data_IF_311077638019
#
_entry.id   IF_311077638019
#
_cell.length_a   1.000
_cell.length_b   1.000
_cell.length_c   1.000
_cell.angle_alpha   90.00
_cell.angle_beta   90.00
_cell.angle_gamma   90.00
#
_symmetry.space_group_name_H-M   'P 1'
#
loop_
_entity.id
_entity.type
_entity.pdbx_description
1 polymer ?
#
# COMPACT_ATOMS: atom_id res chain seq x y z
N UNK A 1 -35.52 7.67 43.26
CA UNK A 1 -34.95 6.70 42.14
C UNK A 1 -35.27 5.84 41.90
N UNK A 2 -36.37 4.90 41.07
CA UNK A 2 -36.59 3.50 41.13
C UNK A 2 -35.35 2.54 40.85
N UNK A 3 -35.46 1.68 41.69
CA UNK A 3 -34.15 0.47 41.46
C UNK A 3 -34.21 -0.07 39.88
N UNK A 4 -34.91 0.31 39.12
CA UNK A 4 -34.82 0.02 37.77
C UNK A 4 -33.76 1.10 37.02
N UNK A 5 -34.16 2.46 37.46
CA UNK A 5 -33.24 3.73 36.76
C UNK A 5 -31.80 3.39 37.28
N UNK A 6 -31.08 3.33 38.58
CA UNK A 6 -30.07 2.50 39.02
C UNK A 6 -29.27 1.59 37.86
N UNK A 7 -29.92 0.41 37.49
CA UNK A 7 -29.71 -0.31 36.92
C UNK A 7 -29.57 -0.10 35.41
N UNK A 8 -30.55 0.81 34.84
CA UNK A 8 -29.84 1.22 33.63
C UNK A 8 -29.17 1.86 33.38
N UNK A 9 -28.93 3.12 34.20
CA UNK A 9 -27.65 3.69 34.83
C UNK A 9 -26.23 2.96 34.84
N UNK A 10 -25.85 2.05 35.65
CA UNK A 10 -24.82 1.41 35.59
C UNK A 10 -24.81 0.30 34.08
N UNK A 11 -25.90 0.14 33.58
CA UNK A 11 -25.56 -0.46 31.96
C UNK A 11 -25.08 0.58 31.56
N UNK A 12 -25.12 1.20 31.22
CA UNK A 12 -24.79 2.92 30.52
C UNK A 12 -23.50 3.07 30.45
N UNK A 13 -23.21 3.57 31.75
CA UNK A 13 -21.74 3.53 32.04
C UNK A 13 -20.75 2.45 31.48
N UNK A 14 -21.47 1.24 32.16
CA UNK A 14 -20.33 0.13 31.44
C UNK A 14 -19.95 -0.17 30.02
N UNK A 15 -21.02 0.15 29.16
CA UNK A 15 -20.88 0.51 27.89
C UNK A 15 -19.97 1.52 27.64
N UNK A 16 -20.51 2.44 28.10
CA UNK A 16 -19.72 3.40 27.79
C UNK A 16 -18.02 3.53 28.18
N UNK A 17 -18.00 2.64 29.28
CA UNK A 17 -16.69 2.37 29.60
C UNK A 17 -15.66 1.45 28.65
N UNK A 18 -16.67 0.41 28.13
CA UNK A 18 -15.93 -0.48 27.20
C UNK A 18 -15.87 0.14 25.89
N UNK A 19 -16.16 1.24 25.37
CA UNK A 19 -16.34 1.99 24.50
C UNK A 19 -15.10 3.07 24.35
N UNK A 20 -14.99 3.72 25.37
CA UNK A 20 -13.70 4.21 25.99
C UNK A 20 -11.98 3.25 25.95
N UNK A 21 -12.66 2.22 26.85
CA UNK A 21 -11.37 1.29 26.53
C UNK A 21 -11.02 0.53 25.78
N UNK A 22 -12.30 0.36 24.33
CA UNK A 22 -11.81 -0.27 23.11
C UNK A 22 -11.33 1.33 22.45
N UNK A 23 -11.39 2.08 22.43
CA UNK A 23 -10.82 3.33 21.62
C UNK A 23 -9.59 3.17 21.87
N UNK A 24 -8.84 3.69 23.59
CA UNK A 24 -7.94 3.88 24.50
C UNK A 24 -7.16 2.21 24.07
N UNK A 25 -7.38 1.39 23.97
CA UNK A 25 -7.06 0.05 23.42
C UNK A 25 -6.12 0.27 22.10
N UNK A 26 -7.15 0.95 21.11
CA UNK A 26 -6.72 1.05 19.19
C UNK A 26 -6.03 1.96 19.31
N UNK A 27 -6.41 2.99 20.05
CA UNK A 27 -5.22 4.30 20.18
C UNK A 27 -3.74 4.09 20.73
N UNK A 28 -3.76 2.84 21.35
CA UNK A 28 -2.59 2.52 22.31
C UNK A 28 -2.14 1.36 21.25
N UNK A 29 -2.63 0.44 20.54
CA UNK A 29 -1.88 -0.60 19.82
C UNK A 29 -1.74 -0.02 18.42
N UNK A 30 -2.70 0.95 18.09
CA UNK A 30 -2.89 1.57 16.52
C UNK A 30 -1.59 2.58 16.40
N UNK A 31 -0.79 3.00 17.55
CA UNK A 31 -0.56 4.72 17.89
C UNK A 31 0.98 4.66 17.64
N UNK A 32 1.81 3.02 18.06
CA UNK A 32 3.06 2.65 18.16
C UNK A 32 3.58 2.28 17.20
N UNK A 33 2.81 1.00 16.78
CA UNK A 33 3.30 -0.02 15.78
C UNK A 33 2.86 0.19 14.00
N UNK A 34 2.54 1.66 14.33
CA UNK A 34 1.61 1.43 12.33
C UNK A 34 2.94 2.52 11.84
N UNK A 35 3.98 3.30 12.49
CA UNK A 35 5.65 3.38 11.56
C UNK A 35 6.38 2.46 11.75
N UNK A 36 6.22 2.06 10.44
CA UNK A 36 7.35 1.27 10.01
C UNK A 36 8.47 2.29 9.99
N UNK A 37 9.25 2.58 10.78
CA UNK A 37 10.12 2.83 10.61
C UNK A 37 10.71 2.66 9.29
N UNK A 38 10.35 3.47 8.08
CA UNK A 38 11.33 3.39 7.11
C UNK A 38 12.95 4.00 8.01
N UNK A 39 13.78 3.74 7.92
CA UNK A 39 15.17 3.95 8.41
C UNK A 39 15.51 4.79 7.31
N UNK A 40 14.38 6.40 7.74
CA UNK A 40 15.54 7.55 7.16
C UNK A 40 16.77 7.60 7.59
N UNK A 41 17.86 6.45 6.72
CA UNK A 41 19.52 7.24 6.35
C UNK A 41 19.08 8.25 5.24
N UNK A 42 19.61 9.73 5.32
CA UNK A 42 19.68 10.77 4.95
C UNK A 42 20.08 10.06 3.37
N UNK A 43 19.30 9.81 2.07
CA UNK A 43 19.07 9.01 1.13
C UNK A 43 17.94 8.60 0.40
N UNK A 44 17.63 8.44 -1.21
CA UNK A 44 16.78 7.43 -1.62
C UNK A 44 16.22 6.70 -0.57
N UNK A 45 14.65 6.85 -0.57
CA UNK A 45 13.64 6.09 -0.16
C UNK A 45 13.65 4.98 -1.10
N UNK A 46 13.78 3.66 -0.87
CA UNK A 46 14.36 2.31 -2.01
C UNK A 46 13.31 1.28 -1.34
N UNK A 47 12.55 0.84 -2.19
CA UNK A 47 11.95 -0.50 -2.55
C UNK A 47 12.58 -1.54 -3.11
N UNK A 48 11.86 -2.99 -2.91
CA UNK A 48 12.72 -3.90 -3.17
C UNK A 48 11.62 -4.62 -3.68
N UNK A 49 11.78 -5.29 -5.25
CA UNK A 49 11.07 -5.93 -5.99
C UNK A 49 11.71 -7.34 -5.96
N UNK A 50 10.66 -8.49 -5.79
CA UNK A 50 11.48 -9.77 -6.01
C UNK A 50 11.14 -10.35 -7.04
N UNK A 51 11.68 -10.58 -8.12
CA UNK A 51 11.38 -11.26 -8.94
C UNK A 51 11.70 -12.73 -9.07
N UNK A 52 11.19 -13.32 -9.94
CA UNK A 52 10.83 -15.10 -10.04
C UNK A 52 11.40 -15.07 -10.99
N UNK A 53 12.12 -14.55 -11.86
CA UNK A 53 13.27 -14.97 -13.09
C UNK A 53 13.10 -13.56 -14.06
N UNK A 54 13.83 -14.00 -15.53
CA UNK A 54 13.52 -12.88 -16.63
C UNK A 54 13.84 -13.93 -17.51
N UNK A 55 13.04 -13.43 -18.65
CA UNK A 55 12.60 -14.55 -19.79
C UNK A 55 12.59 -13.62 -20.93
N UNK A 56 13.63 -13.64 -21.92
CA UNK A 56 13.54 -13.17 -23.17
C UNK A 56 12.05 -13.23 -24.31
N UNK A 57 11.62 -13.84 -24.00
CA UNK A 57 10.07 -13.92 -24.52
C UNK A 57 8.75 -13.77 -23.41
N UNK A 58 8.50 -12.47 -24.13
CA UNK A 58 7.24 -12.22 -23.03
C UNK A 58 6.33 -13.13 -22.86
N UNK A 59 5.49 -13.75 -23.92
CA UNK A 59 4.74 -15.22 -23.12
C UNK A 59 5.29 -16.54 -22.42
N UNK A 60 6.41 -16.91 -22.18
CA UNK A 60 6.91 -17.33 -21.23
C UNK A 60 6.80 -16.94 -19.84
N UNK A 61 7.41 -15.39 -20.29
CA UNK A 61 7.17 -14.48 -18.53
C UNK A 61 5.39 -14.16 -18.34
N UNK A 62 4.26 -14.68 -19.28
CA UNK A 62 3.28 -14.35 -18.59
C UNK A 62 2.65 -15.61 -18.11
N UNK A 63 3.17 -16.74 -18.32
CA UNK A 63 3.16 -18.17 -18.21
C UNK A 63 3.56 -18.35 -16.83
N UNK A 64 4.66 -17.75 -16.46
CA UNK A 64 5.22 -17.89 -15.34
C UNK A 64 4.58 -16.87 -14.24
N UNK A 65 4.16 -15.73 -14.61
CA UNK A 65 3.51 -14.92 -13.99
C UNK A 65 2.35 -15.54 -13.45
N UNK A 66 0.89 -16.01 -14.46
CA UNK A 66 -0.01 -16.93 -14.14
C UNK A 66 0.22 -18.23 -13.01
N UNK A 67 1.08 -18.90 -13.08
CA UNK A 67 1.56 -19.87 -11.90
C UNK A 67 2.08 -19.20 -10.77
N UNK A 68 2.59 -17.85 -10.83
CA UNK A 68 2.50 -16.88 -9.71
C UNK A 68 1.80 -16.55 -9.33
N UNK A 69 0.51 -15.96 -9.77
CA UNK A 69 -0.50 -15.66 -9.06
C UNK A 69 -1.45 -16.73 -8.68
N UNK A 70 -1.32 -17.85 -8.88
CA UNK A 70 -2.50 -19.27 -8.19
C UNK A 70 -1.36 -19.78 -7.33
N UNK A 71 -0.28 -19.25 -6.70
CA UNK A 71 0.35 -19.17 -5.74
C UNK A 71 0.75 -18.41 -4.82
N UNK A 72 -0.41 -16.80 -5.05
CA UNK A 72 -0.52 -15.80 -4.45
C UNK A 72 0.67 -14.77 -4.40
N UNK A 73 1.26 -15.02 -4.99
CA UNK A 73 2.19 -14.08 -5.88
C UNK A 73 1.73 -13.34 -6.75
N UNK A 74 2.38 -11.95 -6.92
CA UNK A 74 1.75 -10.68 -7.58
C UNK A 74 1.79 -11.05 -9.40
N UNK A 75 2.71 -11.98 -9.66
CA UNK A 75 2.65 -11.93 -10.85
C UNK A 75 2.46 -10.88 -12.16
N UNK A 76 3.23 -9.46 -11.67
CA UNK A 76 3.45 -8.69 -12.48
C UNK A 76 4.41 -8.78 -13.73
N UNK A 77 4.46 -8.10 -15.07
CA UNK A 77 5.27 -8.65 -15.71
C UNK A 77 6.02 -6.96 -16.20
N UNK A 78 6.79 -7.07 -15.66
CA UNK A 78 7.96 -5.49 -16.76
C UNK A 78 8.31 -6.45 -17.72
N UNK A 79 7.86 -5.10 -19.12
CA UNK A 79 8.76 -5.68 -20.13
C UNK A 79 9.57 -5.03 -20.59
N UNK A 80 10.36 -5.40 -21.40
CA UNK A 80 11.26 -4.80 -21.82
C UNK A 80 12.04 -5.66 -22.67
N UNK A 81 13.47 -5.34 -23.17
CA UNK A 81 13.98 -6.20 -24.39
C UNK A 81 14.63 -7.46 -23.13
N UNK A 82 14.23 -7.97 -21.75
CA UNK A 82 13.76 -9.41 -20.87
C UNK A 82 12.59 -8.76 -20.34
N UNK A 83 11.71 -9.78 -19.91
CA UNK A 83 11.21 -9.64 -19.54
C UNK A 83 11.24 -9.96 -18.15
N UNK A 84 11.05 -9.53 -16.68
CA UNK A 84 10.84 -9.63 -15.76
C UNK A 84 9.59 -9.95 -14.92
N UNK A 85 9.48 -11.24 -14.32
CA UNK A 85 8.15 -11.93 -13.37
C UNK A 85 8.57 -11.33 -11.99
N UNK A 86 7.52 -9.90 -10.96
CA UNK A 86 7.52 -9.80 -9.81
C UNK A 86 6.64 -10.62 -9.23
N UNK A 87 7.25 -11.05 -7.79
CA UNK A 87 6.04 -11.67 -7.30
C UNK A 87 5.70 -11.08 -6.14
N UNK A 88 6.22 -10.26 -5.34
CA UNK A 88 6.16 -9.26 -4.25
C UNK A 88 7.00 -7.76 -4.32
N UNK A 89 6.28 -6.93 -3.82
CA UNK A 89 7.07 -5.71 -3.63
C UNK A 89 7.58 -5.51 -1.69
N UNK A 90 8.82 -4.82 -1.26
CA UNK A 90 8.84 -4.95 -0.15
C UNK A 90 9.29 -3.87 0.00
N UNK A 91 9.40 -2.73 1.27
CA UNK A 91 9.68 -1.69 1.97
C UNK A 91 11.60 -2.14 2.49
N UNK A 92 11.50 -3.07 2.94
CA UNK A 92 13.23 -3.76 3.52
C UNK A 92 13.86 -4.58 2.64
N UNK A 93 15.14 -4.69 2.25
CA UNK A 93 15.99 -5.12 2.00
C UNK A 93 16.17 -7.01 2.46
N UNK A 94 15.96 -7.00 3.58
CA UNK A 94 16.14 -7.75 4.43
C UNK A 94 14.72 -8.78 4.75
N UNK A 95 13.67 -8.18 4.64
CA UNK A 95 12.40 -9.21 4.36
C UNK A 95 12.42 -9.74 3.32
N UNK A 96 12.62 -9.37 1.71
CA UNK A 96 12.79 -9.61 0.30
C UNK A 96 13.70 -10.67 0.44
N UNK A 97 14.87 -10.66 1.16
CA UNK A 97 16.20 -11.54 1.55
C UNK A 97 15.63 -12.35 2.14
N UNK A 98 15.30 -12.16 3.23
CA UNK A 98 14.76 -13.71 3.69
C UNK A 98 14.04 -14.51 3.08
N UNK A 99 12.54 -14.39 2.33
CA UNK A 99 11.71 -14.93 1.00
C UNK A 99 12.44 -15.35 0.25
N UNK A 100 13.73 -14.68 -0.11
CA UNK A 100 14.60 -15.42 -1.41
C UNK A 100 15.08 -16.33 -0.72
N UNK A 101 15.74 -16.61 0.14
CA UNK A 101 16.45 -17.34 0.87
C UNK A 101 16.00 -18.82 1.60
N UNK A 102 14.49 -18.41 1.98
CA UNK A 102 13.73 -19.39 2.27
C UNK A 102 13.37 -20.01 0.88
N UNK A 103 13.62 -19.87 -0.58
CA UNK A 103 13.60 -20.70 -1.59
C UNK A 103 12.60 -20.35 -1.91
N UNK A 104 11.18 -19.78 -1.60
CA UNK A 104 9.88 -19.92 -2.10
C UNK A 104 9.46 -19.23 -3.49
N UNK A 105 10.88 -18.40 -3.79
CA UNK A 105 10.64 -17.57 -4.83
C UNK A 105 11.17 -17.89 -6.00
N UNK A 106 11.68 -19.54 -6.06
CA UNK A 106 12.36 -20.75 -7.47
C UNK A 106 13.35 -20.13 -7.56
N UNK A 107 14.05 -21.01 -8.14
CA UNK A 107 15.06 -21.37 -9.28
C UNK A 107 15.56 -20.00 -9.54
N UNK A 108 16.54 -19.28 -9.74
CA UNK A 108 16.51 -18.20 -10.41
C UNK A 108 16.19 -16.45 -10.30
N UNK A 109 15.22 -16.91 -8.97
CA UNK A 109 14.61 -15.57 -8.70
C UNK A 109 16.00 -14.27 -7.71
N UNK A 110 15.44 -13.45 -7.80
CA UNK A 110 16.71 -12.51 -7.17
C UNK A 110 15.41 -10.96 -7.05
N UNK A 111 16.62 -9.99 -6.19
CA UNK A 111 15.89 -8.93 -5.58
C UNK A 111 16.21 -7.83 -6.66
N UNK A 112 15.25 -6.90 -6.96
CA UNK A 112 15.53 -5.77 -8.06
C UNK A 112 15.44 -4.40 -7.31
N UNK A 113 16.19 -3.13 -7.08
CA UNK A 113 16.02 -2.13 -6.17
C UNK A 113 15.42 -1.39 -6.94
N UNK A 114 14.52 -0.36 -6.34
CA UNK A 114 13.90 0.57 -7.32
C UNK A 114 13.71 1.98 -6.49
N UNK A 115 13.76 2.87 -6.60
CA UNK A 115 14.20 4.47 -5.82
C UNK A 115 12.63 5.02 -5.95
N UNK A 116 12.35 4.84 -5.48
CA UNK A 116 11.17 5.83 -5.08
C UNK A 116 11.10 7.27 -4.31
N UNK A 117 11.85 7.71 -3.91
CA UNK A 117 12.67 8.82 -3.55
C UNK A 117 12.00 9.57 -2.35
N UNK A 118 12.23 10.31 -2.00
CA UNK A 118 11.90 11.75 -1.38
C UNK A 118 11.59 12.69 -1.97
N UNK A 119 10.29 12.56 -2.66
CA UNK A 119 9.77 14.01 -3.60
C UNK A 119 9.69 15.40 -2.77
N UNK A 120 11.03 16.55 -2.85
CA UNK A 120 10.74 17.46 -2.27
C UNK A 120 9.21 18.57 -2.68
N UNK A 121 8.78 19.24 -2.04
CA UNK A 121 7.71 20.23 -1.79
C UNK A 121 8.09 21.58 -2.01
N UNK A 122 9.01 22.08 -2.13
CA UNK A 122 9.98 23.69 -2.25
C UNK A 122 9.33 24.25 -3.40
N UNK A 123 8.66 23.28 -4.72
CA UNK A 123 7.56 23.95 -5.78
C UNK A 123 6.82 24.74 -5.34
N UNK A 124 5.76 24.38 -4.20
CA UNK A 124 4.49 24.47 -3.92
C UNK A 124 4.79 25.89 -3.15
N UNK A 125 3.77 26.56 -3.53
CA UNK A 125 3.64 27.74 -2.74
C UNK A 125 3.08 27.23 -1.20
N UNK A 126 3.88 28.45 -0.19
CA UNK A 126 3.88 28.58 1.25
C UNK A 126 1.85 27.95 1.64
N UNK A 127 1.17 28.67 0.98
CA UNK A 127 -0.53 28.10 1.09
C UNK A 127 -0.98 26.81 0.72
N UNK A 128 -0.15 26.04 -0.07
CA UNK A 128 -0.15 24.69 -0.55
C UNK A 128 0.59 23.79 -0.17
N UNK A 129 1.89 24.07 0.18
CA UNK A 129 2.86 22.90 1.22
C UNK A 129 1.89 22.19 1.58
N UNK A 130 1.45 22.42 2.83
CA UNK A 130 1.14 21.27 3.64
C UNK A 130 0.15 20.48 3.14
N UNK A 131 -0.96 20.41 1.81
CA UNK A 131 -1.43 19.89 1.15
C UNK A 131 -0.95 19.33 0.46
N UNK A 132 0.54 19.38 -0.35
CA UNK A 132 1.41 18.72 -1.13
C UNK A 132 2.15 17.58 -0.73
N UNK A 133 2.44 18.05 0.20
CA UNK A 133 2.94 17.18 1.78
C UNK A 133 1.91 16.13 2.09
N UNK A 134 0.67 15.93 2.69
CA UNK A 134 -0.17 15.06 3.27
C UNK A 134 -0.17 14.74 1.50
N UNK A 135 -0.60 15.40 0.56
CA UNK A 135 -0.71 14.09 -0.83
C UNK A 135 -0.05 13.56 -1.25
N UNK A 136 1.86 13.84 -1.45
CA UNK A 136 2.36 12.88 -1.48
C UNK A 136 2.65 11.22 -0.31
N UNK A 137 2.10 12.02 0.57
CA UNK A 137 1.92 10.64 1.81
C UNK A 137 1.26 9.39 1.30
N UNK A 138 0.19 10.21 0.33
CA UNK A 138 -0.73 8.94 -0.18
C UNK A 138 -0.37 7.28 -0.41
N UNK A 139 1.32 7.56 -1.12
CA UNK A 139 2.28 6.03 -1.40
C UNK A 139 2.31 5.90 -0.15
N UNK A 140 3.08 5.85 1.47
CA UNK A 140 3.07 4.95 2.46
C UNK A 140 1.90 4.79 2.88
N UNK A 141 0.63 5.20 2.76
CA UNK A 141 -0.60 4.89 3.23
C UNK A 141 -1.05 3.34 2.09
N UNK A 142 -0.92 3.93 0.83
CA UNK A 142 -1.20 2.79 0.01
C UNK A 142 -0.65 1.06 0.19
N UNK A 143 0.74 1.45 0.10
CA UNK A 143 1.49 0.48 0.04
C UNK A 143 1.62 -0.69 1.06
N UNK A 144 1.37 0.09 2.41
CA UNK A 144 1.31 0.04 4.10
C UNK A 144 0.13 -1.12 3.89
N UNK A 145 -1.12 -0.17 3.32
CA UNK A 145 -2.44 -1.05 3.26
C UNK A 145 -2.51 -2.08 2.92
N UNK A 146 -1.85 -2.37 1.76
CA UNK A 146 -1.82 -3.42 0.40
C UNK A 146 -0.90 -4.37 0.80
N UNK A 147 0.05 -3.70 1.71
CA UNK A 147 1.20 -4.86 1.79
C UNK A 147 0.95 -5.83 3.30
N UNK A 148 0.43 -4.67 4.86
CA UNK A 148 0.07 -5.63 5.23
C UNK A 148 -1.37 -6.08 5.00
N UNK A 149 -2.36 -5.70 4.60
CA UNK A 149 -3.27 -7.02 3.91
C UNK A 149 -3.10 -8.05 3.26
N UNK A 150 -2.11 -8.02 2.47
CA UNK A 150 -1.35 -9.42 2.13
C UNK A 150 -0.59 -10.23 2.70
N UNK A 151 -0.09 -9.93 3.62
CA UNK A 151 0.50 -10.68 4.57
C UNK A 151 -0.15 -11.31 5.78
N UNK A 152 -1.37 -10.13 5.81
CA UNK A 152 -2.36 -10.81 7.33
C UNK A 152 -3.03 -11.94 6.36
N UNK A 153 -3.68 -11.96 5.09
CA UNK A 153 -4.42 -12.94 4.55
C UNK A 153 -3.61 -14.32 4.23
N UNK A 154 -2.18 -14.12 3.84
CA UNK A 154 -0.97 -15.33 3.51
C UNK A 154 -0.70 -15.93 4.88
N UNK A 155 -0.94 -15.10 6.16
CA UNK A 155 -0.71 -15.54 7.02
C UNK A 155 -1.86 -16.13 7.94
N UNK A 156 -2.57 -16.81 7.26
CA UNK A 156 -4.59 -16.41 7.55
C UNK A 156 -5.14 -15.72 9.13
N UNK A 157 -3.96 -14.66 9.52
CA UNK A 157 -4.32 -13.84 10.66
C UNK A 157 -5.53 -12.64 10.25
N UNK A 158 -5.81 -12.62 8.69
CA UNK A 158 -6.52 -11.98 8.52
C UNK A 158 -8.14 -12.45 7.41
N UNK A 159 -9.13 -12.23 7.45
CA UNK A 159 -10.16 -12.41 7.05
C UNK A 159 -10.44 -12.06 5.61
N UNK A 160 -10.75 -12.17 4.02
CA UNK A 160 -10.64 -11.49 2.73
C UNK A 160 -11.74 -10.18 3.24
N UNK A 161 -12.76 -10.43 4.00
CA UNK A 161 -13.66 -9.58 4.80
C UNK A 161 -13.46 -8.63 5.44
N UNK A 162 -12.44 -8.97 5.97
CA UNK A 162 -11.81 -7.74 6.53
C UNK A 162 -10.37 -7.04 6.01
N UNK A 163 -10.30 -7.48 5.00
CA UNK A 163 -9.37 -7.18 4.41
C UNK A 163 -9.99 -6.18 3.45
N UNK A 164 -11.42 -6.52 2.68
CA UNK A 164 -12.05 -5.26 2.40
C UNK A 164 -13.01 -4.19 2.89
N UNK A 165 -12.53 -4.19 4.47
CA UNK A 165 -12.70 -3.28 5.25
C UNK A 165 -11.63 -1.97 5.66
N UNK A 166 -10.60 -2.86 5.88
CA UNK A 166 -9.09 -1.64 5.34
C UNK A 166 -8.51 -1.12 4.57
N UNK A 167 -9.15 -1.89 2.55
CA UNK A 167 -8.85 -1.10 1.37
C UNK A 167 -10.07 -0.02 1.71
N UNK A 168 -10.94 -0.57 2.07
CA UNK A 168 -12.26 0.45 2.26
C UNK A 168 -11.96 1.60 2.86
N UNK A 169 -11.10 1.32 4.00
CA UNK A 169 -10.53 2.56 5.02
C UNK A 169 -9.18 3.18 4.69
N UNK A 170 -8.51 2.92 3.67
CA UNK A 170 -7.53 3.45 2.70
C UNK A 170 -7.78 3.90 1.69
N UNK A 171 -8.92 3.56 0.75
CA UNK A 171 -9.42 4.40 -0.17
C UNK A 171 -10.32 5.63 0.75
N UNK A 172 -11.00 5.69 1.19
CA UNK A 172 -11.45 6.63 1.71
C UNK A 172 -10.56 8.13 2.10
N UNK A 173 -9.52 7.60 3.01
CA UNK A 173 -8.50 8.06 3.40
C UNK A 173 -7.75 9.25 1.74
N UNK A 174 -7.42 7.99 0.88
CA UNK A 174 -6.44 8.80 0.05
C UNK A 174 -7.67 9.79 -1.06
N UNK A 175 -8.97 9.20 -0.65
CA UNK A 175 -9.85 10.47 -1.19
C UNK A 175 -9.94 11.85 -0.62
N UNK A 176 -10.18 11.71 0.58
CA UNK A 176 -9.78 12.74 1.79
C UNK A 176 -8.10 13.94 0.83
N UNK A 177 -7.11 13.25 1.04
CA UNK A 177 -5.93 13.42 0.29
C UNK A 177 -6.39 14.23 -1.09
N UNK A 178 -6.61 13.45 -1.78
CA UNK A 178 -6.88 14.11 -2.95
C UNK A 178 -7.54 15.28 -3.28
N UNK A 179 -9.25 14.87 -2.34
CA UNK A 179 -9.39 16.38 -2.41
C UNK A 179 -9.26 17.98 -2.11
N UNK A 180 -8.40 17.26 -0.55
CA UNK A 180 -8.09 18.12 -0.04
C UNK A 180 -6.60 18.95 -1.06
N UNK A 181 -6.15 18.12 -1.36
CA UNK A 181 -5.26 19.11 -2.35
C UNK A 181 -5.70 19.78 -3.82
N UNK A 182 -6.71 19.13 -4.22
CA UNK A 182 -7.81 20.05 -5.18
C UNK A 182 -7.87 20.76 -5.26
N UNK A 183 -8.56 20.84 -3.89
CA UNK A 183 -9.07 22.62 -3.10
C UNK A 183 -8.14 23.55 -3.20
N UNK A 184 -6.70 23.10 -2.54
CA UNK A 184 -5.33 23.89 -2.56
C UNK A 184 -5.05 24.18 -3.66
N UNK A 185 -5.06 23.35 -4.24
CA UNK A 185 -4.34 24.06 -5.83
C UNK A 185 -5.21 24.27 -6.93
N UNK A 186 -6.68 24.72 -6.48
CA UNK A 186 -7.46 25.09 -7.46
C UNK A 186 -6.75 26.08 -8.20
N UNK A 187 -6.89 26.25 -9.47
CA UNK A 187 -6.23 27.30 -10.64
C UNK A 187 -4.56 27.22 -10.39
N UNK A 188 -3.66 26.39 -9.81
CA UNK A 188 -2.47 26.45 -10.30
C UNK A 188 -2.20 25.65 -11.68
N UNK A 189 -1.32 27.08 -12.32
CA UNK A 189 -1.05 26.06 -13.61
C UNK A 189 0.29 25.79 -13.45
N UNK A 190 0.85 25.05 -12.39
CA UNK A 190 1.84 24.33 -11.82
C UNK A 190 1.84 22.71 -12.85
N UNK A 191 2.68 22.45 -13.61
CA UNK A 191 2.84 21.11 -14.09
C UNK A 191 2.29 19.97 -12.78
N UNK A 192 3.51 19.98 -12.31
CA UNK A 192 3.74 19.23 -10.90
C UNK A 192 2.71 19.06 -10.10
N UNK A 193 0.97 20.09 -10.01
CA UNK A 193 0.16 19.89 -9.35
C UNK A 193 -0.62 18.83 -10.34
N UNK A 194 -0.41 18.65 -11.29
CA UNK A 194 -1.49 17.82 -12.36
C UNK A 194 -0.53 16.71 -12.24
N UNK A 195 0.52 16.31 -12.18
CA UNK A 195 1.08 14.58 -12.01
C UNK A 195 0.45 14.62 -10.77
N UNK A 196 1.08 15.17 -9.45
CA UNK A 196 0.51 14.84 -8.17
C UNK A 196 -0.93 14.46 -7.81
N UNK A 197 -1.85 15.48 -8.71
CA UNK A 197 -3.74 14.81 -8.97
C UNK A 197 -3.63 13.84 -9.77
N UNK A 198 -3.18 13.61 -10.59
CA UNK A 198 -2.70 12.16 -11.25
C UNK A 198 -2.46 10.87 -10.64
N UNK A 199 -1.46 11.13 -9.87
CA UNK A 199 -0.71 10.34 -8.57
C UNK A 199 -1.88 9.70 -7.79
N UNK A 200 -2.84 10.92 -7.59
CA UNK A 200 -4.06 10.12 -6.38
C UNK A 200 -4.98 9.39 -6.92
N UNK A 201 -5.33 9.74 -8.69
CA UNK A 201 -6.10 9.28 -9.00
C UNK A 201 -5.96 7.70 -9.14
N UNK A 202 -4.85 7.57 -9.80
CA UNK A 202 -4.11 6.14 -10.50
C UNK A 202 -3.99 5.49 -8.72
N UNK A 203 -3.44 5.87 -7.84
CA UNK A 203 -3.46 5.20 -6.66
C UNK A 203 -5.02 4.44 -6.08
N UNK A 204 -6.08 5.76 -6.13
CA UNK A 204 -7.53 5.06 -6.06
C UNK A 204 -7.99 4.10 -6.92
N UNK A 205 -7.65 3.79 -8.07
CA UNK A 205 -7.59 3.13 -9.53
C UNK A 205 -6.95 2.34 -8.88
N UNK A 206 -5.54 1.93 -8.26
CA UNK A 206 -5.04 1.00 -8.07
C UNK A 206 -5.77 -0.30 -6.35
N UNK A 207 -6.38 0.96 -6.00
CA UNK A 207 -7.41 0.04 -4.93
C UNK A 207 -8.70 -0.36 -5.18
N UNK A 208 -9.16 0.84 -6.35
CA UNK A 208 -10.49 -0.55 -6.22
C UNK A 208 -10.17 -1.49 -7.48
N UNK A 209 -9.38 -1.59 -7.92
CA UNK A 209 -8.77 -2.81 -8.72
C UNK A 209 -8.18 -3.85 -7.70
N UNK A 210 -8.29 -3.69 -6.60
CA UNK A 210 -8.39 -5.16 -5.39
C UNK A 210 -9.60 -5.40 -5.38
N UNK A 211 -8.74 -7.03 -6.26
CA UNK A 211 -9.89 -8.08 -6.10
C UNK A 211 -9.97 -8.82 -4.85
N UNK A 212 -10.92 -8.49 -4.01
CA UNK A 212 -11.05 -9.35 -2.80
C UNK A 212 -12.81 -9.87 -2.87
N UNK A 213 -12.19 -11.33 -3.63
CA UNK A 213 -13.76 -11.73 -3.37
C UNK A 213 -13.18 -13.28 -2.70
N UNK A 214 -14.45 -13.81 -1.82
CA UNK A 214 -14.68 -14.91 -1.15
C UNK A 214 -14.50 -15.76 -2.27
N UNK A 215 -15.06 -15.80 -3.82
CA UNK A 215 -15.08 -16.38 -4.89
C UNK A 215 -14.11 -17.14 -5.10
N UNK A 216 -13.05 -16.43 -5.04
CA UNK A 216 -11.55 -16.42 -5.78
C UNK A 216 -10.42 -17.02 -5.10
N UNK A 217 -10.82 -17.16 -3.51
CA UNK A 217 -10.06 -17.93 -1.96
C UNK A 217 -8.86 -16.97 -1.82
N UNK A 218 -8.35 -17.47 -1.03
CA UNK A 218 -7.39 -16.36 -0.14
C UNK A 218 -5.57 -16.31 -0.95
N UNK A 219 -5.20 -16.85 -1.83
CA UNK A 219 -4.32 -16.68 -2.77
C UNK A 219 -4.95 -16.14 -3.85
N UNK A 220 -5.82 -15.79 -4.73
CA UNK A 220 -5.92 -14.64 -5.70
C UNK A 220 -6.07 -13.51 -4.70
N UNK A 221 -6.57 -13.58 -4.06
CA UNK A 221 -6.74 -12.35 -3.16
C UNK A 221 -5.36 -11.60 -2.59
N UNK A 222 -4.77 -12.50 -2.48
CA UNK A 222 -3.22 -12.10 -2.04
C UNK A 222 -2.43 -11.64 -3.16
N UNK A 223 -2.81 -12.13 -4.39
CA UNK A 223 -1.90 -11.93 -5.59
C UNK A 223 -2.55 -10.77 -6.35
N UNK A 224 -4.13 -10.90 -5.77
CA UNK A 224 -4.55 -8.76 -6.64
C UNK A 224 -3.77 -7.82 -5.67
N UNK A 225 -3.61 -8.05 -4.24
CA UNK A 225 -3.02 -6.86 -3.13
C UNK A 225 -1.94 -7.17 -3.77
N UNK A 226 -0.82 -7.72 -3.57
CA UNK A 226 0.70 -8.03 -4.25
C UNK A 226 0.68 -7.29 -5.67
N UNK A 227 -0.01 -7.37 -6.67
CA UNK A 227 0.13 -6.74 -7.68
C UNK A 227 -0.23 -5.33 -7.81
N UNK A 228 -1.11 -4.91 -7.20
CA UNK A 228 -1.43 -3.77 -7.03
C UNK A 228 -0.24 -2.45 -6.19
N UNK A 229 0.09 -3.69 -5.22
CA UNK A 229 1.35 -3.12 -4.49
C UNK A 229 2.18 -2.79 -5.50
N UNK A 230 3.27 -3.36 -6.03
CA UNK A 230 4.02 -3.57 -7.14
C UNK A 230 3.87 -2.61 -8.27
N UNK A 231 2.52 -2.21 -8.85
CA UNK A 231 1.92 -1.02 -9.59
C UNK A 231 2.31 -0.06 -8.97
N UNK A 232 1.74 0.58 -7.38
CA UNK A 232 2.29 1.52 -6.95
C UNK A 232 3.69 2.09 -6.87
N UNK A 233 4.40 0.96 -6.66
CA UNK A 233 6.03 1.13 -6.61
C UNK A 233 6.59 1.49 -7.55
N UNK A 234 6.25 1.34 -9.14
CA UNK A 234 6.74 1.64 -10.17
C UNK A 234 5.74 3.06 -10.69
N UNK A 235 4.55 3.29 -10.39
CA UNK A 235 4.41 4.64 -10.18
C UNK A 235 4.80 5.54 -9.82
N UNK A 236 5.25 5.40 -8.21
CA UNK A 236 6.26 6.01 -7.29
C UNK A 236 7.33 6.80 -7.76
N UNK A 237 8.10 5.53 -8.46
CA UNK A 237 9.11 5.22 -9.30
C UNK A 237 9.09 6.61 -10.31
N UNK A 238 8.40 6.19 -11.21
CA UNK A 238 7.59 7.15 -12.60
C UNK A 238 7.40 9.05 -12.08
N UNK A 239 6.76 9.04 -11.22
CA UNK A 239 6.55 10.40 -10.14
C UNK A 239 7.56 11.02 -10.02
N UNK A 240 8.35 10.08 -9.24
CA UNK A 240 9.73 10.57 -8.85
C UNK A 240 10.76 11.16 -9.48
N UNK A 241 10.89 10.61 -10.26
CA UNK A 241 11.46 10.96 -12.00
C UNK A 241 11.22 12.44 -12.71
N UNK A 242 9.66 12.45 -12.64
CA UNK A 242 9.19 13.83 -12.95
C UNK A 242 8.83 14.86 -11.56
N UNK A 243 9.17 14.72 -10.43
CA UNK A 243 8.86 15.69 -9.38
C UNK A 243 9.84 15.79 -9.17
N UNK A 244 11.54 15.62 -8.86
CA UNK A 244 12.44 15.36 -8.41
C UNK A 244 13.66 15.51 -9.66
N UNK A 245 13.44 15.92 -10.74
CA UNK A 245 14.17 16.28 -11.76
C UNK A 245 13.39 17.67 -12.58
#
# INVERSE_FOLDING_TARGET
MKKSDRQNALAVAAVALCFMLTLGLCYFLGGEGFLLAFNQSEGEVKCYLLCGGSYENVTLARNAAELAKSRGGAGYVIVGDVSEVVLAAYASYDDAQSVLDGGSAGTGAYIKEVTVGEIPVDWAPKDMREAAESALGYYDIVFDCLYETANGIAADSLTVADARTRVAVCRARVEEMRSDFSDASAGSDDARCTELKLALVTALALIDNVALSDMYGSAAAVSSLRYQCVQLVLCREALYGVLAG
#
